data_IF_767404510299
#
_entry.id   IF_767404510299
#
_cell.length_a   1.000
_cell.length_b   1.000
_cell.length_c   1.000
_cell.angle_alpha   90.00
_cell.angle_beta   90.00
_cell.angle_gamma   90.00
#
_symmetry.space_group_name_H-M   'P 1'
#
loop_
_entity.id
_entity.type
_entity.pdbx_description
1 polymer ?
#
# COMPACT_ATOMS: atom_id res chain seq x y z
N UNK A 1 -67.59 30.71 -20.77
CA UNK A 1 -67.24 29.95 -22.02
C UNK A 1 -65.86 29.25 -21.43
N UNK A 2 -66.01 27.85 -21.33
CA UNK A 2 -65.23 26.92 -20.91
C UNK A 2 -65.19 26.03 -21.63
N UNK A 3 -63.99 25.68 -22.74
CA UNK A 3 -63.44 24.81 -23.83
C UNK A 3 -62.59 23.66 -22.84
N UNK A 4 -63.67 22.87 -22.98
CA UNK A 4 -63.46 21.38 -22.12
C UNK A 4 -62.42 20.84 -22.93
N UNK A 5 -60.73 20.76 -23.01
CA UNK A 5 -59.94 19.69 -23.53
C UNK A 5 -59.68 18.64 -23.54
N UNK A 6 -60.79 18.13 -24.81
CA UNK A 6 -60.58 16.32 -24.75
C UNK A 6 -59.05 15.53 -24.82
N UNK A 7 -59.00 15.24 -23.91
CA UNK A 7 -57.72 14.22 -23.37
C UNK A 7 -57.91 13.07 -24.85
N UNK A 8 -56.68 13.01 -25.38
CA UNK A 8 -57.32 11.86 -26.68
C UNK A 8 -56.51 10.90 -25.42
N UNK A 9 -57.19 9.77 -25.37
CA UNK A 9 -57.04 8.40 -24.94
C UNK A 9 -56.09 7.59 -26.22
N UNK A 10 -54.61 7.67 -26.04
CA UNK A 10 -53.96 6.49 -27.12
C UNK A 10 -53.73 5.86 -26.06
N UNK A 11 -54.31 4.28 -26.72
CA UNK A 11 -54.40 2.97 -26.55
C UNK A 11 -52.97 2.42 -27.26
N UNK A 12 -52.08 2.34 -26.28
CA UNK A 12 -51.46 2.10 -26.43
C UNK A 12 -50.73 0.40 -27.04
N UNK A 13 -49.95 0.02 -27.93
CA UNK A 13 -50.67 -1.21 -28.32
C UNK A 13 -49.52 -2.31 -27.80
N UNK A 14 -50.02 -3.96 -27.47
CA UNK A 14 -49.31 -4.34 -26.46
C UNK A 14 -48.35 -4.73 -26.53
N UNK A 15 -47.71 -5.13 -28.32
CA UNK A 15 -46.54 -5.21 -28.95
C UNK A 15 -45.78 -4.03 -27.93
N UNK A 16 -45.65 -2.31 -27.80
CA UNK A 16 -44.77 -1.84 -27.31
C UNK A 16 -44.58 -2.31 -26.35
N UNK A 17 -45.66 -2.25 -25.04
CA UNK A 17 -45.35 -2.97 -23.51
C UNK A 17 -44.23 -4.33 -23.49
N UNK A 18 -44.62 -5.27 -24.81
CA UNK A 18 -43.40 -6.17 -24.74
C UNK A 18 -41.87 -5.96 -24.74
N UNK A 19 -42.07 -4.82 -26.04
CA UNK A 19 -41.02 -4.46 -26.37
C UNK A 19 -39.84 -3.03 -24.99
N UNK A 20 -40.64 -2.98 -24.29
CA UNK A 20 -40.05 -2.22 -22.96
C UNK A 20 -39.84 -3.32 -22.18
N UNK A 21 -40.88 -4.19 -21.57
CA UNK A 21 -40.18 -5.01 -21.21
C UNK A 21 -39.23 -6.08 -21.22
N UNK A 22 -38.79 -6.22 -22.51
CA UNK A 22 -38.08 -6.91 -23.10
C UNK A 22 -36.60 -6.15 -22.98
N UNK A 23 -36.82 -5.14 -23.43
CA UNK A 23 -35.29 -3.77 -23.44
C UNK A 23 -35.01 -3.48 -21.54
N UNK A 24 -36.13 -3.72 -20.65
CA UNK A 24 -35.40 -3.71 -19.44
C UNK A 24 -34.93 -5.05 -18.67
N UNK A 25 -35.31 -6.32 -19.16
CA UNK A 25 -34.96 -7.42 -19.32
C UNK A 25 -33.27 -7.77 -19.85
N UNK A 26 -33.24 -7.16 -20.75
CA UNK A 26 -31.99 -7.10 -21.44
C UNK A 26 -31.32 -5.62 -20.92
N UNK A 27 -31.73 -4.97 -20.37
CA UNK A 27 -30.81 -3.72 -19.70
C UNK A 27 -30.29 -4.24 -18.44
N UNK A 28 -31.00 -4.92 -17.59
CA UNK A 28 -30.57 -5.96 -16.26
C UNK A 28 -29.73 -6.74 -16.29
N UNK A 29 -29.57 -7.50 -17.44
CA UNK A 29 -28.53 -8.78 -18.04
C UNK A 29 -27.52 -8.60 -18.28
N UNK A 30 -27.31 -7.04 -18.68
CA UNK A 30 -26.36 -6.54 -19.23
C UNK A 30 -25.78 -5.42 -18.07
N UNK A 31 -26.11 -4.92 -17.08
CA UNK A 31 -25.90 -4.38 -15.81
C UNK A 31 -25.55 -5.76 -14.95
N UNK A 32 -26.10 -6.96 -14.66
CA UNK A 32 -25.40 -8.25 -14.06
C UNK A 32 -24.27 -8.35 -14.63
N UNK A 33 -23.72 -8.86 -15.92
CA UNK A 33 -22.82 -9.31 -16.72
C UNK A 33 -21.80 -8.21 -16.44
N UNK A 34 -21.42 -6.98 -16.19
CA UNK A 34 -20.74 -6.51 -16.05
C UNK A 34 -20.27 -5.77 -14.85
N UNK A 35 -21.29 -6.52 -13.86
CA UNK A 35 -20.65 -6.54 -12.49
C UNK A 35 -19.83 -8.22 -12.60
N UNK A 36 -20.15 -8.75 -12.61
CA UNK A 36 -19.80 -10.30 -13.02
C UNK A 36 -17.87 -10.31 -13.38
N UNK A 37 -17.66 -9.34 -14.14
CA UNK A 37 -16.19 -9.32 -15.18
C UNK A 37 -15.06 -8.15 -14.21
N UNK A 38 -15.43 -8.40 -12.95
CA UNK A 38 -14.35 -7.89 -11.97
C UNK A 38 -13.23 -9.41 -11.53
N UNK A 39 -11.80 -9.17 -11.96
CA UNK A 39 -10.57 -10.20 -12.32
C UNK A 39 -11.08 -10.25 -10.36
N UNK A 40 -11.17 -11.51 -10.50
CA UNK A 40 -11.26 -11.99 -8.61
C UNK A 40 -10.10 -12.24 -8.63
N UNK A 41 -8.67 -11.68 -8.83
CA UNK A 41 -7.55 -11.92 -8.95
C UNK A 41 -6.74 -10.68 -8.09
N UNK A 42 -6.12 -10.98 -6.89
CA UNK A 42 -4.77 -9.91 -6.18
C UNK A 42 -4.07 -9.06 -7.48
N UNK A 43 -4.36 -7.83 -7.04
CA UNK A 43 -3.38 -6.80 -7.73
C UNK A 43 -2.13 -7.10 -7.83
N UNK A 44 -1.37 -6.66 -8.57
CA UNK A 44 0.07 -5.88 -8.01
C UNK A 44 0.22 -4.58 -7.35
N UNK A 45 0.57 -4.77 -6.20
CA UNK A 45 0.63 -3.45 -4.62
C UNK A 45 1.84 -2.91 -5.11
N UNK A 46 2.73 -3.62 -5.43
CA UNK A 46 4.12 -2.52 -5.65
C UNK A 46 3.57 -0.46 -5.97
N UNK A 47 4.50 -0.66 -5.04
CA UNK A 47 4.74 1.39 -5.48
C UNK A 47 2.72 1.98 -4.94
N UNK A 48 1.95 1.12 -4.50
CA UNK A 48 0.58 1.83 -4.23
C UNK A 48 0.85 2.27 -2.76
N UNK A 49 0.16 3.70 -2.78
CA UNK A 49 -0.21 3.97 -1.54
C UNK A 49 -0.46 3.35 -0.56
N UNK A 50 -0.09 3.01 1.13
CA UNK A 50 -1.16 2.54 1.84
C UNK A 50 -2.76 2.74 1.98
N UNK A 51 -2.89 4.07 2.20
CA UNK A 51 -4.72 4.68 2.06
C UNK A 51 -5.15 3.72 1.12
N UNK A 52 -4.11 3.65 0.01
CA UNK A 52 -5.40 3.04 -1.13
C UNK A 52 -5.78 1.44 -1.42
N UNK A 53 -4.61 0.78 -0.42
CA UNK A 53 -4.61 -0.79 -0.50
C UNK A 53 -5.64 -1.00 0.92
N UNK A 54 -5.59 0.00 1.83
CA UNK A 54 -6.46 -0.13 3.28
C UNK A 54 -8.07 0.44 2.06
N UNK A 55 -8.12 1.34 1.57
CA UNK A 55 -9.69 0.80 0.56
C UNK A 55 -10.14 -0.73 -0.14
N UNK A 56 -8.56 -1.14 -0.50
CA UNK A 56 -8.86 -2.12 -1.44
C UNK A 56 -9.22 -3.16 -0.35
N UNK A 57 -8.65 -3.12 1.05
CA UNK A 57 -8.86 -4.22 1.91
C UNK A 57 -10.43 -4.25 2.30
N UNK A 58 -10.47 -3.18 2.56
CA UNK A 58 -11.97 -2.70 3.25
C UNK A 58 -13.18 -3.02 2.04
N UNK A 59 -13.10 -3.20 0.88
CA UNK A 59 -13.87 -3.86 -0.49
C UNK A 59 -13.97 -5.42 -1.13
N UNK A 60 -13.00 -5.92 0.25
CA UNK A 60 -12.70 -7.16 -0.01
C UNK A 60 -12.94 -8.27 0.93
N UNK A 61 -14.71 -8.59 1.53
CA UNK A 61 -14.78 -9.58 2.50
C UNK A 61 -13.85 -11.05 2.82
N UNK A 62 -13.08 -11.60 1.91
CA UNK A 62 -12.52 -12.82 1.76
C UNK A 62 -10.76 -12.28 2.10
N UNK A 63 -10.35 -11.42 2.05
CA UNK A 63 -8.92 -11.04 1.75
C UNK A 63 -8.68 -10.16 3.33
N UNK A 64 -7.42 -10.51 4.04
CA UNK A 64 -6.97 -10.06 4.85
C UNK A 64 -5.71 -9.52 4.93
N UNK A 65 -5.39 -8.35 5.00
CA UNK A 65 -4.11 -7.45 4.87
C UNK A 65 -3.32 -6.80 6.19
N UNK A 66 -1.90 -8.04 6.52
CA UNK A 66 -1.57 -7.22 7.48
C UNK A 66 -0.02 -6.49 6.62
N UNK A 67 0.39 -5.34 7.54
CA UNK A 67 0.59 -4.19 7.02
C UNK A 67 2.29 -4.81 7.83
N UNK A 68 3.43 -4.78 7.59
CA UNK A 68 4.45 -4.61 7.88
C UNK A 68 5.55 -3.22 7.45
N UNK A 69 6.07 -2.68 8.41
CA UNK A 69 6.82 -1.55 8.20
C UNK A 69 8.12 -1.40 7.99
N UNK A 70 8.89 -1.19 7.01
CA UNK A 70 10.30 -1.56 6.67
C UNK A 70 10.94 0.04 6.50
N UNK A 71 12.15 0.03 6.30
CA UNK A 71 12.67 1.27 5.62
C UNK A 71 13.02 1.17 4.46
N UNK A 72 13.33 2.07 3.55
CA UNK A 72 13.51 1.93 2.55
C UNK A 72 14.23 2.80 1.44
N UNK A 73 15.18 2.81 0.57
CA UNK A 73 16.04 4.05 0.24
C UNK A 73 15.46 3.64 -1.50
N UNK A 74 14.61 3.22 -1.46
CA UNK A 74 14.34 3.21 -3.46
C UNK A 74 12.81 3.72 -3.77
N UNK A 75 11.93 3.27 -2.34
CA UNK A 75 10.33 3.07 -2.24
C UNK A 75 9.81 4.70 -1.18
N UNK A 76 9.34 5.31 -2.00
CA UNK A 76 8.53 6.80 -1.20
C UNK A 76 7.76 6.20 -0.15
N UNK A 77 7.78 7.46 1.53
CA UNK A 77 7.28 6.53 2.40
C UNK A 77 5.70 6.46 1.75
N UNK A 78 4.94 5.74 2.90
CA UNK A 78 3.56 4.90 2.99
C UNK A 78 3.28 4.48 1.79
N UNK A 79 3.90 4.07 0.58
CA UNK A 79 4.18 2.75 0.03
C UNK A 79 4.51 1.83 -0.13
N UNK A 80 3.75 0.48 -0.36
CA UNK A 80 3.92 -0.52 -0.21
C UNK A 80 5.09 -1.01 -1.63
N UNK A 81 6.12 -1.51 -1.19
CA UNK A 81 7.29 -2.41 -1.27
C UNK A 81 7.33 -3.44 -1.87
N UNK A 82 6.52 -4.90 -0.74
CA UNK A 82 6.38 -5.87 -1.46
C UNK A 82 4.82 -6.12 -0.69
N UNK A 83 4.22 -7.34 -1.63
CA UNK A 83 3.44 -8.43 -1.52
C UNK A 83 4.08 -10.08 -1.22
N UNK A 84 3.33 -10.42 0.03
CA UNK A 84 3.38 -12.00 0.04
C UNK A 84 3.06 -13.17 -0.69
N UNK A 85 2.26 -12.57 -1.34
CA UNK A 85 1.25 -13.31 -2.29
C UNK A 85 1.36 -12.84 -3.46
N UNK A 86 1.77 -13.26 -5.26
CA UNK A 86 2.06 -13.21 -5.99
C UNK A 86 0.99 -12.39 -7.05
N UNK A 87 1.05 -11.23 -7.18
CA UNK A 87 -0.24 -10.70 -8.30
C UNK A 87 -1.02 -11.55 -9.29
N UNK A 88 -1.97 -11.38 -9.57
CA UNK A 88 -2.28 -12.26 -10.73
C UNK A 88 -3.38 -13.38 -10.07
N UNK A 89 -2.89 -13.48 -8.68
CA UNK A 89 -3.49 -14.77 -7.61
C UNK A 89 -4.99 -14.96 -8.01
N UNK A 90 -5.96 -15.45 -8.54
CA UNK A 90 -7.38 -15.96 -8.41
C UNK A 90 -7.61 -15.79 -6.67
N UNK A 91 -8.23 -15.02 -6.26
CA UNK A 91 -8.68 -15.30 -4.81
C UNK A 91 -10.36 -16.42 -4.94
N UNK A 92 -10.18 -17.31 -3.84
CA UNK A 92 -11.06 -18.41 -4.06
C UNK A 92 -12.36 -18.06 -2.76
N UNK A 93 -13.02 -18.72 -2.54
CA UNK A 93 -14.02 -18.58 -1.16
C UNK A 93 -13.43 -18.63 -0.06
N UNK A 94 -12.10 -18.93 0.07
CA UNK A 94 -11.42 -19.31 1.42
C UNK A 94 -10.72 -17.99 1.63
N UNK A 95 -10.78 -17.61 2.93
CA UNK A 95 -10.06 -16.26 3.64
C UNK A 95 -8.72 -16.66 3.38
N UNK A 96 -8.02 -15.47 2.41
CA UNK A 96 -6.52 -14.80 2.26
C UNK A 96 -5.97 -13.97 3.09
N UNK A 97 -4.79 -14.47 3.82
CA UNK A 97 -4.25 -13.34 4.54
C UNK A 97 -2.92 -13.38 3.80
N UNK A 98 -2.91 -12.12 3.44
CA UNK A 98 -1.87 -11.05 2.31
C UNK A 98 -0.95 -9.96 3.39
N UNK A 99 0.36 -10.37 3.30
CA UNK A 99 1.22 -9.75 4.32
C UNK A 99 2.17 -8.45 3.21
N UNK A 100 1.78 -7.43 3.57
CA UNK A 100 2.38 -6.01 2.37
C UNK A 100 3.72 -5.45 3.67
N UNK A 101 4.84 -5.49 2.76
CA UNK A 101 5.82 -4.32 3.07
C UNK A 101 5.32 -3.25 2.95
N UNK A 102 5.43 -2.36 3.74
CA UNK A 102 5.29 -0.42 3.41
C UNK A 102 6.11 -0.16 4.12
N UNK A 103 6.74 1.09 2.89
CA UNK A 103 7.60 1.93 3.65
C UNK A 103 7.61 3.33 4.47
N UNK A 104 8.24 2.93 5.14
CA UNK A 104 8.53 4.33 6.28
C UNK A 104 9.28 5.30 5.84
N UNK A 105 9.49 5.23 4.55
CA UNK A 105 10.71 6.20 3.97
C UNK A 105 11.84 5.89 4.45
N UNK A 106 12.80 7.01 3.93
CA UNK A 106 14.57 6.95 3.88
C UNK A 106 14.87 6.52 5.88
N UNK A 107 15.87 5.49 6.04
CA UNK A 107 16.16 4.72 7.35
C UNK A 107 16.79 6.54 7.81
N UNK A 108 16.71 6.51 8.87
CA UNK A 108 17.17 7.45 9.65
C UNK A 108 18.18 7.03 10.80
N UNK A 109 18.93 7.84 11.60
CA UNK A 109 20.32 7.43 12.07
C UNK A 109 19.60 7.10 13.77
N UNK A 110 20.43 6.62 14.40
CA UNK A 110 19.50 5.49 15.33
C UNK A 110 20.30 6.58 16.91
N UNK A 111 20.60 7.25 17.78
CA UNK A 111 21.10 7.51 18.95
C UNK A 111 22.09 5.97 19.20
N UNK A 112 23.61 6.14 19.09
CA UNK A 112 24.56 5.48 19.28
C UNK A 112 24.65 6.19 20.73
N UNK A 113 25.02 7.31 21.15
CA UNK A 113 25.51 7.89 22.24
C UNK A 113 25.70 7.04 23.47
N UNK A 114 26.40 6.43 24.22
CA UNK A 114 26.19 5.81 25.37
C UNK A 114 26.25 4.07 24.94
N UNK A 115 26.06 3.84 23.45
CA UNK A 115 26.20 2.34 22.90
C UNK A 115 27.32 2.18 22.41
N UNK A 116 27.87 0.54 22.39
CA UNK A 116 28.49 0.24 21.69
C UNK A 116 29.46 0.69 20.42
N UNK A 117 30.32 0.55 20.14
CA UNK A 117 30.98 0.56 18.32
C UNK A 117 30.03 -0.87 17.35
N UNK A 118 30.24 -2.00 18.25
CA UNK A 118 29.88 -2.69 17.73
C UNK A 118 28.09 -3.17 17.36
N UNK A 119 27.40 -2.31 18.14
CA UNK A 119 25.99 -1.92 17.71
C UNK A 119 26.00 -1.32 16.94
N UNK A 120 26.72 -0.13 16.48
CA UNK A 120 26.63 1.09 15.29
C UNK A 120 27.25 -0.08 14.13
N UNK A 121 28.19 -0.97 14.16
CA UNK A 121 28.99 -1.53 13.32
C UNK A 121 27.35 -2.39 12.54
N UNK A 122 26.88 -3.09 13.37
CA UNK A 122 25.87 -4.24 13.00
C UNK A 122 24.84 -3.30 11.94
N UNK A 123 24.36 -2.17 12.82
CA UNK A 123 23.59 -1.40 12.52
C UNK A 123 24.10 -0.25 10.78
N UNK A 124 25.48 0.02 10.47
CA UNK A 124 26.02 -0.10 9.54
C UNK A 124 25.94 -0.67 8.16
N UNK A 125 26.12 -2.18 8.46
CA UNK A 125 26.18 -2.81 7.85
C UNK A 125 24.82 -3.17 7.07
N UNK A 126 23.63 -3.32 8.32
CA UNK A 126 22.53 -3.21 7.55
C UNK A 126 22.29 -2.12 6.77
N UNK A 127 22.36 -1.27 6.73
CA UNK A 127 21.91 -0.08 6.06
C UNK A 127 23.13 0.70 4.84
N UNK A 128 24.10 -0.25 4.92
CA UNK A 128 25.78 0.22 3.74
C UNK A 128 26.22 1.93 4.06
N UNK A 129 26.55 1.66 5.64
CA UNK A 129 27.09 2.90 6.23
C UNK A 129 28.43 2.94 5.96
N UNK A 130 29.43 3.58 6.06
CA UNK A 130 30.76 3.40 6.46
C UNK A 130 31.04 4.62 7.98
N UNK A 131 31.63 3.46 8.50
CA UNK A 131 32.07 3.76 9.88
C UNK A 131 33.63 4.10 9.78
N UNK A 132 34.10 5.39 10.38
CA UNK A 132 35.71 6.09 10.34
C UNK A 132 35.45 6.12 12.12
N UNK A 133 36.24 5.40 12.44
CA UNK A 133 37.00 5.56 14.08
C UNK A 133 38.00 5.62 13.96
N UNK A 134 38.24 5.80 15.59
CA UNK A 134 40.07 5.86 15.77
C UNK A 134 39.99 4.40 16.64
N UNK A 135 39.39 3.90 16.97
CA UNK A 135 39.43 2.62 17.98
C UNK A 135 38.25 1.57 17.51
N UNK A 136 39.42 0.34 17.51
CA UNK A 136 38.20 -1.05 17.00
C UNK A 136 36.89 -1.51 17.91
N UNK A 137 36.84 -1.01 19.27
CA UNK A 137 35.91 -0.68 20.31
C UNK A 137 35.97 0.04 21.37
N UNK A 138 34.77 0.45 22.07
CA UNK A 138 34.28 1.48 22.86
C UNK A 138 33.34 1.66 23.34
N UNK A 139 32.58 2.72 23.27
CA UNK A 139 31.92 3.30 24.00
C UNK A 139 31.67 4.55 23.17
N UNK A 140 30.72 4.75 22.16
CA UNK A 140 30.62 5.79 21.69
C UNK A 140 29.84 7.07 22.47
N UNK A 141 30.86 8.59 22.64
CA UNK A 141 30.52 9.58 23.10
C UNK A 141 29.66 10.68 22.51
N UNK A 142 30.04 10.71 21.24
CA UNK A 142 29.66 11.49 19.91
C UNK A 142 29.31 11.02 18.94
N UNK A 143 28.62 11.27 17.78
CA UNK A 143 28.21 10.87 16.53
C UNK A 143 28.37 11.98 15.69
N UNK A 144 28.88 12.34 14.95
CA UNK A 144 28.79 13.55 13.25
C UNK A 144 27.46 13.24 13.28
N UNK A 145 26.88 11.95 12.63
CA UNK A 145 25.26 12.41 12.17
C UNK A 145 24.36 12.04 13.36
N UNK A 146 23.42 13.26 13.91
CA UNK A 146 22.48 13.51 14.74
C UNK A 146 21.63 12.32 14.41
N UNK A 147 21.18 11.99 15.47
CA UNK A 147 19.43 10.76 15.80
C UNK A 147 18.38 11.70 15.25
N UNK A 148 17.73 10.74 14.23
CA UNK A 148 16.53 11.53 13.20
C UNK A 148 17.21 12.09 12.11
N UNK A 149 18.51 12.34 12.14
CA UNK A 149 18.79 12.74 10.53
C UNK A 149 18.62 11.48 9.05
N UNK A 150 18.65 11.57 8.20
CA UNK A 150 18.13 10.74 7.02
C UNK A 150 19.79 10.11 7.01
N UNK A 151 19.36 8.90 6.79
CA UNK A 151 20.75 8.44 5.87
C UNK A 151 20.74 7.90 4.31
N UNK A 152 21.79 8.14 3.98
CA UNK A 152 22.16 8.03 2.63
C UNK A 152 22.59 6.36 2.01
N UNK A 153 22.94 5.89 1.48
CA UNK A 153 23.77 4.52 1.22
C UNK A 153 25.35 5.25 0.47
N UNK A 154 25.55 4.36 1.85
CA UNK A 154 27.46 4.60 1.71
C UNK A 154 27.87 5.60 2.52
N UNK A 155 26.94 6.44 2.95
CA UNK A 155 26.89 7.93 4.05
C UNK A 155 28.67 7.43 5.08
N UNK A 156 28.92 7.98 5.09
CA UNK A 156 30.26 8.24 6.53
C UNK A 156 29.76 8.67 7.28
N UNK A 157 30.26 7.72 8.79
CA UNK A 157 29.87 7.91 10.26
C UNK A 157 30.75 8.27 10.99
N UNK A 158 31.50 9.10 11.50
CA UNK A 158 32.23 9.45 11.94
C UNK A 158 32.11 9.45 13.62
N UNK A 159 32.76 9.10 14.66
CA UNK A 159 32.79 8.73 15.71
C UNK A 159 33.49 8.76 16.76
N UNK A 160 33.61 9.58 17.98
CA UNK A 160 34.72 9.96 19.05
C UNK A 160 34.20 8.82 20.09
N UNK A 161 35.19 7.99 20.29
CA UNK A 161 34.80 7.05 21.42
C UNK A 161 35.66 7.83 22.63
N UNK A 162 34.80 7.60 23.73
CA UNK A 162 35.44 8.02 25.55
C UNK A 162 36.36 7.24 25.83
N UNK A 163 37.43 7.76 25.89
CA UNK A 163 38.56 7.83 26.18
C UNK A 163 38.79 7.60 28.12
N UNK A 164 38.63 6.81 28.40
CA UNK A 164 38.76 6.50 29.92
C UNK A 164 40.63 7.06 30.46
#
# INVERSE_FOLDING_TARGET
MGKKKKRKKYRLNARFYCWIFGLSIAIALVINAKSTLKLNTIPNFHGWPADEVMKYDESHENISIIYELAYSYDVLQNCVMEQSIKPRTKIGDDPLILTLQVSKGFPVMEDFTGKTLMELKEFADLYDLKIESQAEEGIIETQSVLAGELLTKGMAVSVTIKTE
#
